data_IF_722405362326
#
_entry.id   IF_722405362326
#
_cell.length_a   1.000
_cell.length_b   1.000
_cell.length_c   1.000
_cell.angle_alpha   90.00
_cell.angle_beta   90.00
_cell.angle_gamma   90.00
#
_symmetry.space_group_name_H-M   'P 1'
#
loop_
_entity.id
_entity.type
_entity.pdbx_description
1 polymer ?
#
# COMPACT_ATOMS: atom_id res chain seq x y z
N UNK A 1 -4.84 -12.83 27.19
CA UNK A 1 -4.24 -13.44 25.78
C UNK A 1 -3.98 -12.08 25.25
N UNK A 2 -2.22 -12.17 25.26
CA UNK A 2 -1.91 -10.90 24.40
C UNK A 2 -2.14 -11.27 22.66
N UNK A 3 -2.60 -10.22 21.88
CA UNK A 3 -2.47 -10.18 20.55
C UNK A 3 -1.18 -9.60 20.31
N UNK A 4 -0.26 -10.83 19.74
CA UNK A 4 0.87 -11.05 19.36
C UNK A 4 0.73 -10.51 17.52
N UNK A 5 1.28 -9.13 17.25
CA UNK A 5 1.64 -9.15 15.58
C UNK A 5 2.25 -9.51 14.68
N UNK A 6 2.94 -10.12 14.38
CA UNK A 6 3.97 -10.56 13.10
C UNK A 6 4.14 -9.47 12.26
N UNK A 7 5.53 -8.61 12.78
CA UNK A 7 6.15 -7.75 11.99
C UNK A 7 7.64 -8.54 11.11
N UNK A 8 7.01 -8.07 9.63
CA UNK A 8 8.11 -8.73 8.81
C UNK A 8 9.08 -7.57 8.12
N UNK A 9 10.33 -7.01 8.66
CA UNK A 9 11.11 -6.22 7.89
C UNK A 9 12.21 -6.44 7.31
N UNK A 10 12.13 -6.83 5.78
CA UNK A 10 12.72 -7.47 5.03
C UNK A 10 14.04 -6.45 4.72
N UNK A 11 15.14 -6.26 5.48
CA UNK A 11 16.03 -4.58 5.12
C UNK A 11 16.60 -5.04 4.03
N UNK A 12 17.40 -6.30 3.35
CA UNK A 12 18.39 -6.75 2.69
C UNK A 12 17.16 -6.74 1.01
N UNK A 13 16.01 -7.21 0.81
CA UNK A 13 14.92 -6.67 0.25
C UNK A 13 14.82 -5.20 -0.23
N UNK A 14 14.58 -4.50 1.17
CA UNK A 14 14.20 -3.19 1.24
C UNK A 14 14.59 -2.44 -0.08
N UNK A 15 16.70 -2.92 -0.01
CA UNK A 15 17.81 -2.19 0.20
C UNK A 15 18.15 -2.93 -1.63
N UNK A 16 17.04 -3.40 -2.02
CA UNK A 16 17.62 -4.31 -3.29
C UNK A 16 16.52 -3.99 -4.52
N UNK A 17 14.77 -3.31 -3.62
CA UNK A 17 14.07 -2.93 -4.37
C UNK A 17 14.35 -1.31 -4.80
N UNK A 18 14.40 -1.46 -6.12
CA UNK A 18 14.12 -0.05 -6.85
C UNK A 18 12.55 0.57 -6.93
N UNK A 19 12.43 1.75 -6.02
CA UNK A 19 11.58 2.48 -5.68
C UNK A 19 10.61 2.67 -6.64
N UNK A 20 9.73 2.38 -7.40
CA UNK A 20 9.27 3.29 -8.68
C UNK A 20 8.64 4.74 -7.99
N UNK A 21 8.69 5.94 -8.14
CA UNK A 21 8.40 6.97 -8.10
C UNK A 21 7.22 7.62 -9.14
N UNK A 22 6.03 6.91 -7.32
CA UNK A 22 4.85 7.51 -8.05
C UNK A 22 4.46 8.88 -8.19
N UNK A 23 4.51 9.67 -8.35
CA UNK A 23 3.97 11.55 -8.51
C UNK A 23 2.70 11.60 -7.70
N UNK A 24 2.66 11.76 -7.08
CA UNK A 24 1.45 11.98 -5.96
C UNK A 24 1.25 13.44 -5.91
N UNK A 25 -0.15 13.54 -5.96
CA UNK A 25 -0.72 15.07 -5.88
C UNK A 25 -0.35 15.82 -4.68
N UNK A 26 0.10 17.00 -4.42
CA UNK A 26 0.28 17.11 -3.04
C UNK A 26 -0.81 17.45 -2.53
N UNK A 27 -0.91 17.49 -1.19
CA UNK A 27 -2.43 17.97 -0.38
C UNK A 27 -3.12 19.05 -0.38
N UNK A 28 -2.49 20.00 -0.75
CA UNK A 28 -2.65 21.70 -1.42
C UNK A 28 -3.76 21.43 -2.84
N UNK A 29 -3.21 20.53 -3.49
CA UNK A 29 -3.59 20.50 -4.97
C UNK A 29 -5.19 20.02 -4.29
N UNK A 30 -5.26 18.73 -3.34
CA UNK A 30 -6.58 17.95 -3.12
C UNK A 30 -7.50 19.33 -2.89
N UNK A 31 -6.95 19.88 -1.57
CA UNK A 31 -7.46 20.74 -0.67
C UNK A 31 -8.54 21.45 -1.37
N UNK A 32 -7.67 22.80 -2.73
CA UNK A 32 -8.16 23.16 -3.66
C UNK A 32 -9.38 23.00 -4.40
N UNK A 33 -9.24 21.22 -4.94
CA UNK A 33 -10.43 21.13 -5.68
C UNK A 33 -11.63 20.91 -4.72
N UNK A 34 -11.29 20.33 -3.33
CA UNK A 34 -12.41 20.08 -2.56
C UNK A 34 -13.17 20.94 -1.37
N UNK A 35 -11.99 22.67 -1.82
CA UNK A 35 -12.83 23.85 -1.02
C UNK A 35 -14.32 24.00 -1.40
N UNK A 36 -15.04 23.22 -2.51
CA UNK A 36 -16.56 23.49 -3.12
C UNK A 36 -17.35 22.33 -2.42
N UNK A 37 -16.56 21.17 -1.90
CA UNK A 37 -17.79 20.13 -1.52
C UNK A 37 -18.36 20.35 -0.20
N UNK A 38 -19.63 20.00 -0.37
CA UNK A 38 -20.56 20.09 0.88
C UNK A 38 -20.43 19.09 1.71
N UNK A 39 -19.77 17.64 1.01
CA UNK A 39 -19.84 16.55 2.21
C UNK A 39 -18.67 15.71 1.71
N UNK A 40 -18.08 15.58 2.67
CA UNK A 40 -16.42 14.37 2.62
C UNK A 40 -16.61 13.15 3.20
N UNK A 41 -16.36 12.36 2.34
CA UNK A 41 -15.86 11.18 3.33
C UNK A 41 -14.92 10.38 3.65
N UNK A 42 -14.41 9.75 4.47
CA UNK A 42 -13.18 9.05 4.76
C UNK A 42 -12.92 7.93 5.18
N UNK A 43 -13.10 7.21 3.72
CA UNK A 43 -12.24 5.79 3.62
C UNK A 43 -10.92 4.92 4.37
N UNK A 44 -11.27 4.28 5.32
CA UNK A 44 -9.98 3.44 5.84
C UNK A 44 -10.08 2.61 4.96
N UNK A 45 -8.41 1.63 4.86
CA UNK A 45 -7.96 0.97 4.13
C UNK A 45 -7.25 -0.01 4.86
N UNK A 46 -7.35 -0.26 5.86
CA UNK A 46 -6.48 -0.97 6.89
C UNK A 46 -6.18 -2.44 6.20
N UNK A 47 -6.45 -3.34 5.06
CA UNK A 47 -6.27 -4.30 4.58
C UNK A 47 -5.77 -3.88 3.53
N UNK A 48 -5.99 -2.74 2.98
CA UNK A 48 -5.58 -2.69 1.03
C UNK A 48 -5.08 -3.54 0.48
N UNK A 49 -3.19 -3.21 1.26
CA UNK A 49 -1.94 -4.31 0.84
C UNK A 49 -2.37 -6.04 1.02
N UNK A 50 -3.52 -6.57 1.56
CA UNK A 50 -4.06 -7.97 1.25
C UNK A 50 -4.64 -7.89 -0.11
N UNK A 51 -5.36 -6.89 -0.76
CA UNK A 51 -6.24 -6.89 -1.94
C UNK A 51 -4.96 -7.01 -2.95
N UNK A 52 -4.03 -6.55 -3.00
CA UNK A 52 -3.50 -6.58 -4.49
C UNK A 52 -2.40 -7.86 -4.09
N UNK A 53 -2.45 -9.31 -5.04
CA UNK A 53 -1.97 -10.52 -5.70
C UNK A 53 -0.54 -9.85 -6.45
N UNK A 54 0.38 -10.15 -5.24
CA UNK A 54 1.74 -10.69 -5.75
C UNK A 54 2.20 -11.62 -6.92
N UNK A 55 2.99 -11.75 -8.01
CA UNK A 55 3.31 -12.48 -8.57
C UNK A 55 3.92 -13.66 -8.54
N UNK A 56 4.77 -14.22 -8.56
CA UNK A 56 5.20 -15.88 -8.51
C UNK A 56 6.51 -15.66 -8.02
N UNK A 57 7.13 -14.84 -8.90
CA UNK A 57 8.87 -14.08 -8.69
C UNK A 57 8.62 -13.55 -7.42
N UNK A 58 7.98 -12.47 -7.33
CA UNK A 58 7.80 -11.51 -6.40
C UNK A 58 7.31 -12.28 -5.30
N UNK A 59 6.33 -13.27 -5.21
CA UNK A 59 6.14 -14.03 -3.99
C UNK A 59 7.67 -14.65 -3.47
N UNK A 60 8.27 -15.62 -4.19
CA UNK A 60 9.40 -16.00 -3.97
C UNK A 60 10.32 -14.98 -3.15
N UNK A 61 10.06 -14.09 -3.55
CA UNK A 61 11.25 -12.93 -2.96
C UNK A 61 10.66 -12.49 -1.26
N UNK A 62 9.72 -12.40 -1.27
CA UNK A 62 8.83 -12.80 -0.23
C UNK A 62 9.08 -13.77 1.16
N UNK A 63 9.90 -14.40 1.00
CA UNK A 63 9.68 -15.36 1.24
C UNK A 63 10.16 -15.40 2.99
N UNK A 64 9.90 -15.79 3.78
CA UNK A 64 10.32 -15.70 5.30
C UNK A 64 10.36 -17.40 6.12
N UNK A 65 11.55 -17.07 7.08
CA UNK A 65 11.56 -18.46 7.37
C UNK A 65 11.09 -18.14 9.10
N UNK A 66 9.74 -19.20 9.62
CA UNK A 66 9.45 -19.23 10.46
C UNK A 66 10.48 -20.52 11.10
N UNK A 67 10.11 -19.91 12.60
CA UNK A 67 11.05 -21.09 13.75
C UNK A 67 10.25 -23.06 13.28
N UNK A 68 9.32 -23.25 12.52
CA UNK A 68 8.81 -24.47 11.87
C UNK A 68 8.53 -24.63 10.53
N UNK A 69 8.63 -23.29 9.92
CA UNK A 69 8.68 -23.79 8.15
C UNK A 69 9.15 -22.21 7.90
N UNK A 70 9.59 -22.85 6.29
CA UNK A 70 9.46 -21.21 5.36
C UNK A 70 8.18 -21.20 4.45
N UNK A 71 7.48 -19.68 4.97
CA UNK A 71 6.52 -19.48 4.64
C UNK A 71 6.76 -18.18 3.29
N UNK A 72 5.92 -18.75 2.66
CA UNK A 72 6.18 -17.01 1.55
C UNK A 72 4.83 -16.44 1.48
N UNK A 73 5.02 -14.62 1.15
CA UNK A 73 4.01 -13.87 1.30
C UNK A 73 3.04 -14.47 -0.77
N UNK A 74 1.13 -14.18 -0.93
CA UNK A 74 0.93 -14.58 -1.78
C UNK A 74 0.27 -12.98 -2.49
N UNK A 75 -0.09 -12.57 -1.11
CA UNK A 75 -0.58 -10.95 -1.20
C UNK A 75 0.50 -10.00 -0.74
N UNK A 76 0.09 -8.54 -1.03
CA UNK A 76 1.45 -7.72 -0.70
C UNK A 76 0.95 -7.59 0.53
N UNK A 77 2.20 -7.28 1.21
CA UNK A 77 2.59 -6.91 3.33
C UNK A 77 2.98 -6.13 3.27
N UNK A 78 2.79 -5.11 4.48
CA UNK A 78 3.15 -4.18 5.22
C UNK A 78 4.82 -4.31 5.23
N UNK A 79 5.81 -3.57 5.31
CA UNK A 79 7.52 -3.18 5.20
C UNK A 79 7.89 -3.41 4.19
N UNK A 80 7.49 -3.69 2.83
CA UNK A 80 8.02 -3.82 1.28
C UNK A 80 8.15 -2.47 1.29
N UNK A 81 9.36 -1.94 0.79
CA UNK A 81 9.55 -0.02 -0.10
C UNK A 81 8.78 0.23 -0.69
N UNK A 82 8.47 -0.94 -1.60
CA UNK A 82 7.27 -0.60 -2.49
C UNK A 82 5.76 -0.21 -2.84
N UNK A 83 5.75 -0.75 -1.66
CA UNK A 83 4.05 -1.12 -1.31
C UNK A 83 3.36 -0.12 -0.99
N UNK A 84 3.46 0.87 -0.62
CA UNK A 84 3.10 2.13 -0.49
C UNK A 84 2.22 2.56 -2.14
N UNK A 85 3.51 3.11 -2.62
CA UNK A 85 3.20 3.05 -3.98
C UNK A 85 2.69 2.31 -4.80
N UNK A 86 2.60 0.98 -5.03
CA UNK A 86 1.83 0.20 -5.53
C UNK A 86 -0.05 0.39 -4.88
N UNK A 87 -0.22 -0.04 -3.71
CA UNK A 87 -1.62 0.73 -3.23
C UNK A 87 -2.19 1.96 -4.27
N UNK A 88 -1.28 3.09 -3.88
CA UNK A 88 -1.16 4.26 -4.55
C UNK A 88 -2.01 4.70 -5.67
N UNK A 89 -1.28 3.85 -6.41
CA UNK A 89 -1.50 3.55 -8.01
C UNK A 89 -2.63 3.13 -7.92
N UNK A 90 -3.00 1.55 -7.64
CA UNK A 90 -4.11 0.66 -7.84
C UNK A 90 -5.37 1.76 -7.32
N UNK A 91 -5.08 2.37 -6.25
CA UNK A 91 -6.58 3.28 -5.42
C UNK A 91 -6.38 4.42 -6.59
N UNK A 92 -5.98 4.92 -7.37
CA UNK A 92 -5.85 5.87 -8.31
C UNK A 92 -6.38 5.56 -9.86
N UNK A 93 -6.07 3.95 -9.80
CA UNK A 93 -6.66 3.46 -11.52
C UNK A 93 -7.90 3.21 -11.24
N UNK A 94 -8.62 2.97 -9.80
CA UNK A 94 -9.76 2.36 -9.00
C UNK A 94 -10.44 3.55 -9.28
N UNK A 95 -10.48 4.68 -8.90
CA UNK A 95 -10.78 5.87 -8.92
C UNK A 95 -10.70 6.77 -10.08
N UNK A 96 -10.14 6.40 -11.09
CA UNK A 96 -9.95 7.65 -12.38
C UNK A 96 -11.25 7.61 -13.54
N UNK A 97 -12.25 6.86 -12.88
CA UNK A 97 -13.42 6.56 -13.48
C UNK A 97 -14.52 7.37 -12.62
N UNK A 98 -14.00 7.97 -11.18
CA UNK A 98 -14.93 8.65 -10.12
C UNK A 98 -14.33 10.07 -10.21
N UNK A 99 -15.40 11.23 -11.04
CA UNK A 99 -15.39 12.35 -10.63
C UNK A 99 -15.27 12.76 -9.32
N UNK A 100 -14.59 14.23 -9.05
CA UNK A 100 -14.50 14.23 -7.70
C UNK A 100 -13.63 13.33 -6.72
N UNK A 101 -13.63 12.31 -6.68
CA UNK A 101 -12.54 11.60 -6.01
C UNK A 101 -11.16 11.50 -5.92
N UNK A 102 -11.15 12.67 -4.95
CA UNK A 102 -9.30 12.73 -4.94
C UNK A 102 -8.75 12.10 -4.06
N UNK A 103 -7.70 11.32 -4.05
CA UNK A 103 -6.76 10.36 -3.14
C UNK A 103 -5.96 10.91 -2.43
N UNK A 104 -5.51 11.44 -0.80
CA UNK A 104 -4.35 11.11 -0.24
C UNK A 104 -3.97 10.02 0.48
N UNK A 105 -3.03 9.01 0.22
CA UNK A 105 -2.36 8.16 0.82
C UNK A 105 -1.67 9.11 2.11
N UNK A 106 -2.58 9.61 3.18
CA UNK A 106 -2.10 10.22 4.17
C UNK A 106 -2.09 8.90 5.22
N UNK A 107 -0.54 8.37 5.48
CA UNK A 107 -0.34 7.34 6.12
C UNK A 107 -0.15 8.15 7.55
N UNK A 108 -1.66 7.28 7.89
CA UNK A 108 -1.62 7.65 9.48
C UNK A 108 -0.37 6.64 10.19
#
# INVERSE_FOLDING_TARGET
MGLYEFVWTPQNLNRAINRPQYNLHKYEDITSKLGGANYSCVLDAVTAFWQISLDEESSRLCTFSSPFLRLKFLRMQYGIKCSPERIQRAVAETLEDIQNAETNFLMI
#
